data_IF_466311721972
#
_entry.id   IF_466311721972
#
_cell.length_a   1.000
_cell.length_b   1.000
_cell.length_c   1.000
_cell.angle_alpha   90.00
_cell.angle_beta   90.00
_cell.angle_gamma   90.00
#
_symmetry.space_group_name_H-M   'P 1'
#
loop_
_entity.id
_entity.type
_entity.pdbx_description
1 polymer ?
#
# COMPACT_ATOMS: atom_id res chain seq x y z
N UNK A 1 15.59 2.79 -5.07
CA UNK A 1 17.04 3.29 -5.85
C UNK A 1 17.53 2.74 -5.02
N UNK A 2 18.88 1.97 -5.63
CA UNK A 2 19.91 1.25 -4.60
C UNK A 2 20.66 2.09 -4.22
N UNK A 3 21.18 1.63 -2.99
CA UNK A 3 22.59 2.60 -2.39
C UNK A 3 23.23 2.61 -3.29
N UNK A 4 24.15 3.94 -3.73
CA UNK A 4 25.65 3.92 -4.11
C UNK A 4 26.14 5.01 -5.55
N UNK A 5 24.80 5.93 -5.88
CA UNK A 5 25.38 6.56 -6.76
C UNK A 5 24.99 8.41 -6.07
N UNK A 6 25.64 9.03 -6.19
CA UNK A 6 24.95 10.43 -5.64
C UNK A 6 24.69 10.94 -7.29
N UNK A 7 23.17 11.05 -7.36
CA UNK A 7 22.66 11.30 -8.11
C UNK A 7 22.64 13.32 -8.81
N UNK A 8 23.06 13.75 -9.44
CA UNK A 8 23.24 15.05 -9.44
C UNK A 8 22.16 15.60 -10.11
N UNK A 9 21.69 17.06 -9.71
CA UNK A 9 20.44 17.62 -9.80
C UNK A 9 19.75 17.38 -11.52
N UNK A 10 20.94 17.79 -12.45
CA UNK A 10 20.89 17.24 -13.97
C UNK A 10 20.18 15.89 -14.05
N UNK A 11 20.48 14.71 -13.55
CA UNK A 11 19.96 13.47 -13.64
C UNK A 11 18.68 13.28 -13.11
N UNK A 12 18.41 14.03 -12.01
CA UNK A 12 16.66 14.04 -11.63
C UNK A 12 16.06 14.59 -12.35
N UNK A 13 16.29 15.97 -13.01
CA UNK A 13 15.53 16.78 -13.53
C UNK A 13 15.20 15.92 -15.19
N UNK A 14 15.73 14.84 -15.41
CA UNK A 14 16.08 14.41 -16.73
C UNK A 14 15.14 13.41 -16.27
N UNK A 15 15.24 12.52 -14.83
CA UNK A 15 14.31 11.16 -14.96
C UNK A 15 13.19 12.26 -14.65
N UNK A 16 12.58 13.26 -13.79
CA UNK A 16 11.30 13.26 -13.73
C UNK A 16 10.66 13.92 -14.85
N UNK A 17 11.04 14.63 -16.29
CA UNK A 17 10.88 15.01 -17.39
C UNK A 17 10.59 13.56 -18.51
N UNK A 18 11.41 12.58 -18.53
CA UNK A 18 11.20 11.01 -18.62
C UNK A 18 9.63 10.82 -18.15
N UNK A 19 9.80 10.41 -16.64
CA UNK A 19 8.34 9.52 -16.36
C UNK A 19 7.60 10.72 -16.67
N UNK A 20 7.20 12.36 -16.53
CA UNK A 20 6.00 13.12 -16.54
C UNK A 20 5.44 12.56 -18.23
N UNK A 21 6.75 12.40 -19.50
CA UNK A 21 6.37 12.15 -20.65
C UNK A 21 5.86 10.70 -20.93
N UNK A 22 6.07 9.38 -19.94
CA UNK A 22 6.03 8.50 -19.82
C UNK A 22 4.42 8.49 -19.85
N UNK A 23 3.86 9.21 -18.18
CA UNK A 23 2.62 9.43 -18.01
C UNK A 23 1.86 10.19 -19.02
N UNK A 24 2.17 11.18 -19.89
CA UNK A 24 1.48 11.55 -20.63
C UNK A 24 1.20 10.88 -21.56
N UNK A 25 2.06 9.87 -21.97
CA UNK A 25 1.55 9.09 -23.72
C UNK A 25 0.25 7.93 -22.74
N UNK A 26 0.90 7.47 -21.81
CA UNK A 26 -0.25 6.51 -20.94
C UNK A 26 -1.92 7.26 -20.62
N UNK A 27 -1.77 8.59 -20.30
CA UNK A 27 -2.76 9.05 -20.81
C UNK A 27 -3.98 9.39 -21.83
N UNK A 28 -2.93 10.02 -22.59
CA UNK A 28 -3.55 10.25 -23.47
C UNK A 28 -3.76 8.72 -24.67
N UNK A 29 -3.67 7.52 -24.48
CA UNK A 29 -3.64 6.47 -24.95
C UNK A 29 -4.64 6.14 -24.18
N UNK A 30 -5.18 6.37 -22.85
CA UNK A 30 -6.51 5.89 -21.90
C UNK A 30 -7.61 6.93 -22.13
N UNK A 31 -7.70 7.73 -22.86
CA UNK A 31 -8.43 9.12 -23.28
C UNK A 31 -7.69 9.74 -25.22
N UNK A 32 -8.18 8.62 -25.81
CA UNK A 32 -8.02 8.88 -27.31
C UNK A 32 -8.94 10.12 -27.57
N UNK A 33 -10.25 9.95 -27.09
CA UNK A 33 -11.44 10.93 -27.21
C UNK A 33 -11.07 12.09 -26.87
N UNK A 34 -10.55 12.03 -25.77
CA UNK A 34 -9.74 13.20 -25.03
C UNK A 34 -11.07 14.01 -24.08
N UNK A 35 -11.73 13.10 -23.46
CA UNK A 35 -13.09 13.43 -22.80
C UNK A 35 -12.80 14.23 -21.22
N UNK A 36 -11.66 13.44 -20.59
CA UNK A 36 -11.25 14.00 -19.66
C UNK A 36 -11.14 15.90 -19.27
N UNK A 37 -11.54 16.41 -18.68
CA UNK A 37 -11.62 17.67 -18.41
C UNK A 37 -10.33 18.30 -17.90
N UNK A 38 -10.06 17.09 -16.53
CA UNK A 38 -8.70 17.68 -15.11
C UNK A 38 -8.39 16.26 -15.57
N UNK A 39 -7.17 16.06 -14.82
CA UNK A 39 -5.71 15.40 -14.36
C UNK A 39 -5.52 15.39 -13.31
N UNK A 40 -5.73 14.35 -11.96
CA UNK A 40 -5.10 14.05 -11.25
C UNK A 40 -3.76 13.23 -11.16
N UNK A 41 -2.86 13.82 -10.89
CA UNK A 41 -1.45 13.15 -11.47
C UNK A 41 -0.43 13.28 -9.71
N UNK A 42 -0.30 11.80 -9.45
CA UNK A 42 0.58 11.79 -8.05
C UNK A 42 1.92 12.00 -8.45
N UNK A 43 2.40 11.51 -9.32
CA UNK A 43 4.16 11.42 -9.87
C UNK A 43 4.27 10.40 -8.99
N UNK A 44 5.56 10.17 -9.18
CA UNK A 44 6.58 9.10 -8.88
C UNK A 44 7.67 9.35 -6.97
N UNK A 45 6.62 8.78 -6.56
CA UNK A 45 7.74 9.08 -4.97
C UNK A 45 8.77 8.94 -5.08
N UNK A 46 9.33 9.81 -4.48
CA UNK A 46 11.07 9.82 -4.46
C UNK A 46 11.16 9.60 -2.99
N UNK A 47 10.97 10.51 -2.39
CA UNK A 47 11.00 10.58 -0.73
C UNK A 47 9.80 11.51 -0.09
N UNK A 48 9.47 10.76 1.38
CA UNK A 48 8.16 10.95 2.11
C UNK A 48 8.86 10.78 3.59
N UNK A 49 8.50 11.85 4.34
CA UNK A 49 9.24 11.61 5.77
C UNK A 49 7.73 12.22 6.56
N UNK A 50 6.69 11.48 7.00
CA UNK A 50 6.02 11.90 7.91
C UNK A 50 6.14 13.23 9.26
N UNK A 51 5.79 14.11 9.83
CA UNK A 51 5.58 14.52 10.81
C UNK A 51 5.98 13.45 11.81
N UNK A 52 6.90 14.61 12.75
CA UNK A 52 7.85 13.41 13.47
C UNK A 52 8.07 14.75 15.23
N UNK A 53 7.87 13.92 16.57
CA UNK A 53 8.15 14.57 17.46
C UNK A 53 9.54 14.11 17.74
N UNK A 54 10.84 14.83 17.84
CA UNK A 54 12.08 14.90 18.46
C UNK A 54 11.69 14.67 19.89
N UNK A 55 12.89 13.88 20.57
CA UNK A 55 13.43 13.57 21.42
C UNK A 55 13.06 14.79 22.63
N UNK A 56 13.24 16.09 22.64
CA UNK A 56 12.86 16.87 23.09
C UNK A 56 11.57 17.79 23.01
N UNK A 57 10.53 16.91 21.82
CA UNK A 57 9.33 17.32 21.72
C UNK A 57 8.96 18.26 20.98
N UNK A 58 10.30 19.03 20.09
CA UNK A 58 9.76 19.57 18.70
C UNK A 58 8.84 19.37 17.64
N UNK A 59 8.16 19.44 17.26
CA UNK A 59 7.26 19.22 15.79
C UNK A 59 8.22 19.42 14.92
N UNK A 60 9.00 18.35 14.36
CA UNK A 60 9.47 18.04 12.98
C UNK A 60 8.52 18.15 12.16
N UNK A 61 8.30 19.16 10.97
CA UNK A 61 7.50 19.30 9.54
C UNK A 61 7.28 18.16 8.91
N UNK A 62 6.74 17.30 8.64
CA UNK A 62 6.71 16.32 7.38
C UNK A 62 7.22 16.96 5.75
N UNK A 63 7.50 16.13 5.14
CA UNK A 63 8.16 16.43 3.80
C UNK A 63 8.11 15.01 2.88
N UNK A 64 7.26 15.47 1.48
CA UNK A 64 7.47 14.51 0.45
C UNK A 64 7.61 15.32 -0.56
N UNK A 65 8.01 13.91 -1.76
CA UNK A 65 8.50 14.55 -2.85
C UNK A 65 8.38 14.00 -4.03
N UNK A 66 7.27 13.93 -4.99
CA UNK A 66 6.99 13.18 -6.31
C UNK A 66 7.90 13.71 -6.96
N UNK A 67 7.80 12.83 -8.26
CA UNK A 67 8.40 13.47 -9.06
C UNK A 67 8.04 13.48 -10.24
N UNK A 68 7.72 15.15 -10.87
CA UNK A 68 6.50 15.22 -11.79
C UNK A 68 6.97 17.00 -12.14
N UNK A 69 6.88 16.58 -13.56
CA UNK A 69 6.87 17.75 -14.25
C UNK A 69 5.70 18.28 -14.43
N UNK A 70 4.35 19.27 -13.63
CA UNK A 70 2.86 18.90 -13.71
C UNK A 70 3.52 20.29 -14.72
N UNK A 71 3.76 21.27 -14.97
CA UNK A 71 3.71 22.23 -16.47
C UNK A 71 3.53 21.43 -17.73
N UNK A 72 4.79 20.76 -17.64
CA UNK A 72 5.37 19.94 -18.88
C UNK A 72 3.78 18.99 -18.67
N UNK A 73 3.17 18.02 -18.09
CA UNK A 73 2.26 17.69 -18.27
C UNK A 73 0.98 18.31 -19.10
N UNK A 74 0.82 19.30 -18.09
CA UNK A 74 -0.69 20.08 -18.27
C UNK A 74 -0.18 20.44 -20.10
N UNK A 75 0.74 21.13 -20.27
CA UNK A 75 1.13 21.11 -21.98
C UNK A 75 1.32 19.94 -22.65
N UNK A 76 1.27 18.75 -22.37
CA UNK A 76 1.19 17.59 -23.17
C UNK A 76 -0.06 17.43 -23.34
N UNK A 77 -0.66 17.45 -22.28
CA UNK A 77 -2.25 16.76 -22.49
C UNK A 77 -3.16 17.82 -22.52
N UNK A 78 -2.93 19.02 -22.94
CA UNK A 78 -3.62 20.44 -22.82
C UNK A 78 -5.25 20.28 -21.92
N UNK A 79 -4.72 19.86 -21.00
CA UNK A 79 -5.50 20.08 -19.68
C UNK A 79 -5.17 20.39 -18.28
N UNK A 80 -5.75 20.84 -17.61
CA UNK A 80 -5.29 21.17 -15.90
C UNK A 80 -4.97 19.98 -15.22
N UNK A 81 -4.14 19.91 -14.42
CA UNK A 81 -3.19 18.87 -13.82
C UNK A 81 -3.01 19.00 -12.47
N UNK A 82 -3.89 18.53 -11.79
CA UNK A 82 -3.90 18.68 -10.10
C UNK A 82 -2.98 17.70 -9.51
N UNK A 83 -1.89 18.19 -8.84
CA UNK A 83 -0.58 17.40 -8.41
C UNK A 83 -0.35 18.03 -6.67
N UNK A 84 1.05 17.04 -6.03
CA UNK A 84 1.34 17.49 -5.07
C UNK A 84 0.31 17.24 -3.73
N UNK A 85 -0.50 15.70 -4.44
CA UNK A 85 -1.54 15.91 -2.86
C UNK A 85 -0.65 15.64 -1.67
N UNK A 86 -0.03 14.72 -1.89
CA UNK A 86 0.84 14.72 0.29
C UNK A 86 1.20 15.62 0.33
N UNK A 87 1.92 16.79 -0.49
CA UNK A 87 2.16 18.17 0.50
C UNK A 87 1.46 19.08 0.71
N UNK A 88 0.24 18.85 0.08
CA UNK A 88 -0.67 19.54 0.18
C UNK A 88 -1.64 19.11 1.82
N UNK A 89 -1.51 17.36 2.06
CA UNK A 89 -1.86 17.17 3.48
C UNK A 89 -0.60 17.40 4.04
N UNK A 90 -0.21 17.22 3.97
CA UNK A 90 1.28 17.95 4.93
C UNK A 90 0.87 19.25 5.99
N UNK A 91 0.84 20.04 4.59
CA UNK A 91 0.62 21.52 5.27
C UNK A 91 -0.06 21.53 5.90
N UNK A 92 -1.44 20.91 5.49
CA UNK A 92 -2.64 21.24 6.61
C UNK A 92 -2.51 20.61 7.84
N UNK A 93 -1.58 19.58 8.23
CA UNK A 93 -0.76 19.13 9.15
C UNK A 93 -0.59 18.09 9.41
N UNK A 94 -1.78 17.49 7.85
CA UNK A 94 -1.75 15.26 8.31
C UNK A 94 -0.49 14.72 7.88
N UNK A 95 -0.34 13.68 7.69
CA UNK A 95 0.60 12.75 7.89
C UNK A 95 1.28 12.41 6.34
N UNK A 96 0.58 12.90 5.19
CA UNK A 96 1.05 13.08 3.85
C UNK A 96 0.85 10.98 3.36
N UNK A 97 0.39 10.56 4.07
CA UNK A 97 0.39 9.22 4.30
C UNK A 97 -0.67 8.47 5.00
N UNK A 98 -1.74 7.66 4.49
CA UNK A 98 -1.94 7.10 3.57
C UNK A 98 -2.92 8.72 3.22
N UNK A 99 -3.08 8.52 1.62
CA UNK A 99 -4.13 9.86 1.08
C UNK A 99 -5.26 9.20 0.48
N UNK A 100 -5.67 7.57 0.46
CA UNK A 100 -6.44 6.98 0.04
C UNK A 100 -7.78 6.57 0.69
N UNK A 101 -7.87 6.73 1.54
CA UNK A 101 -8.95 6.37 2.82
C UNK A 101 -10.24 7.35 2.77
N UNK A 102 -10.23 8.68 2.21
CA UNK A 102 -11.41 9.24 1.89
C UNK A 102 -11.86 8.77 0.43
N UNK A 103 -11.23 8.60 -0.58
CA UNK A 103 -11.49 8.04 -1.96
C UNK A 103 -11.88 6.73 -1.73
N UNK A 104 -11.14 5.70 -1.21
CA UNK A 104 -11.97 4.24 -0.82
C UNK A 104 -13.28 4.57 -0.64
N UNK A 105 -13.59 5.18 1.15
CA UNK A 105 -14.57 5.44 1.42
C UNK A 105 -15.69 5.89 0.20
N UNK A 106 -15.62 6.72 -0.66
CA UNK A 106 -16.36 7.41 -1.71
C UNK A 106 -16.34 6.03 -2.79
N UNK A 107 -15.59 5.61 -3.02
CA UNK A 107 -15.62 4.22 -4.31
C UNK A 107 -16.43 2.95 -3.60
N UNK A 108 -16.21 2.63 -2.56
CA UNK A 108 -16.88 2.04 -1.80
C UNK A 108 -18.59 1.69 -1.55
N UNK A 109 -18.59 2.99 -1.30
CA UNK A 109 -19.82 3.40 -0.26
C UNK A 109 -19.82 3.12 1.15
N UNK A 110 -20.72 3.74 1.77
CA UNK A 110 -21.28 3.09 3.11
C UNK A 110 -22.62 2.03 3.45
N UNK A 111 -22.46 1.33 4.11
CA UNK A 111 -23.86 0.35 4.61
C UNK A 111 -24.05 0.53 5.56
N UNK A 112 -25.09 -0.73 6.09
CA UNK A 112 -25.24 -0.26 7.22
C UNK A 112 -24.43 -0.76 8.47
N UNK A 113 -23.47 -1.45 8.16
CA UNK A 113 -22.25 -2.65 9.39
C UNK A 113 -20.92 -1.54 8.13
N UNK A 114 -19.79 -1.77 9.16
CA UNK A 114 -18.25 -1.38 9.21
C UNK A 114 -17.97 -1.92 7.76
N UNK A 115 -17.58 -1.02 6.87
CA UNK A 115 -16.21 -2.07 5.73
C UNK A 115 -15.21 -1.59 5.49
N UNK A 116 -14.38 -2.49 5.22
CA UNK A 116 -12.96 -2.08 5.11
C UNK A 116 -12.30 -2.51 3.74
N UNK A 117 -11.29 -1.78 3.46
CA UNK A 117 -10.42 -2.12 1.91
C UNK A 117 -9.33 -2.38 2.11
N UNK A 118 -8.56 -3.42 1.67
CA UNK A 118 -6.81 -3.71 1.87
C UNK A 118 -6.44 -3.97 0.51
N UNK A 119 -5.30 -2.62 0.29
CA UNK A 119 -4.97 -2.51 -1.19
C UNK A 119 -3.30 -3.51 -0.55
N UNK A 120 -2.96 -4.30 -1.26
CA UNK A 120 -1.88 -5.41 -1.44
C UNK A 120 -0.87 -4.85 -2.46
N UNK A 121 -0.18 -3.53 -2.21
CA UNK A 121 0.88 -3.69 -3.28
C UNK A 121 2.14 -3.86 -2.22
N UNK A 122 3.36 -3.12 -2.28
CA UNK A 122 4.39 -3.80 -1.53
C UNK A 122 4.23 -3.65 -0.19
N UNK A 123 3.55 -2.79 0.56
CA UNK A 123 2.93 -2.65 1.83
C UNK A 123 1.35 -2.92 1.75
N UNK A 124 1.35 -3.33 2.60
CA UNK A 124 -0.35 -3.87 3.00
C UNK A 124 -1.15 -2.76 3.81
N UNK A 125 -2.00 -1.81 3.25
CA UNK A 125 -2.71 -0.59 3.75
C UNK A 125 -4.33 -0.67 3.76
N UNK A 126 -4.75 -0.57 5.02
CA UNK A 126 -6.48 -0.91 4.91
C UNK A 126 -6.76 0.31 5.83
N UNK A 127 -8.33 0.35 4.70
CA UNK A 127 -9.26 1.70 5.22
C UNK A 127 -10.23 0.75 5.66
N UNK A 128 -10.82 1.58 6.87
CA UNK A 128 -12.03 1.15 7.50
C UNK A 128 -12.99 2.55 7.53
N UNK A 129 -14.12 2.07 6.94
CA UNK A 129 -15.21 3.08 6.64
C UNK A 129 -16.14 2.97 7.11
N UNK A 130 -16.81 3.97 8.18
CA UNK A 130 -18.01 3.53 9.35
C UNK A 130 -19.33 3.20 8.41
N UNK A 131 -20.36 2.94 9.06
CA UNK A 131 -21.54 2.63 8.63
C UNK A 131 -22.25 4.13 8.41
N UNK A 132 -22.96 4.20 7.65
CA UNK A 132 -24.35 5.01 6.85
C UNK A 132 -25.07 5.30 8.01
N UNK A 133 -25.33 4.50 8.94
CA UNK A 133 -26.26 5.10 9.85
C UNK A 133 -26.04 4.23 11.27
N UNK A 134 -26.69 4.93 12.51
CA UNK A 134 -26.15 4.43 13.45
C UNK A 134 -25.45 4.85 14.62
N UNK A 135 -25.08 4.78 15.57
CA UNK A 135 -23.89 5.40 17.02
C UNK A 135 -22.76 6.02 16.15
N UNK A 136 -22.45 4.80 15.18
CA UNK A 136 -20.55 4.91 14.41
C UNK A 136 -20.71 5.63 13.45
N UNK A 137 -22.10 6.73 12.99
CA UNK A 137 -22.21 6.73 11.24
C UNK A 137 -21.52 8.39 11.12
N UNK A 138 -20.85 9.20 12.43
CA UNK A 138 -19.98 10.10 12.31
C UNK A 138 -18.84 9.96 13.02
N UNK A 139 -17.82 8.61 12.81
CA UNK A 139 -16.76 8.24 13.18
C UNK A 139 -16.09 8.46 11.67
N UNK A 140 -14.98 8.78 11.95
CA UNK A 140 -14.08 9.15 10.73
C UNK A 140 -13.79 7.83 9.99
N UNK A 141 -13.61 7.97 8.86
CA UNK A 141 -12.64 7.28 7.96
C UNK A 141 -11.56 7.20 8.15
N UNK A 142 -10.80 5.72 8.72
CA UNK A 142 -9.11 5.70 9.24
C UNK A 142 -8.45 4.80 7.66
N UNK A 143 -7.07 5.28 7.94
CA UNK A 143 -6.21 4.22 7.48
C UNK A 143 -5.23 4.34 7.43
N UNK A 144 -4.56 3.05 7.37
CA UNK A 144 -2.84 2.88 7.95
C UNK A 144 -2.37 1.67 7.53
N UNK A 145 -1.06 1.76 7.42
CA UNK A 145 -0.20 0.64 6.71
C UNK A 145 0.04 -0.57 8.08
N UNK A 146 -0.54 -1.60 7.36
CA UNK A 146 -0.32 -2.91 8.32
C UNK A 146 1.08 -3.44 8.43
N UNK A 147 1.83 -3.52 7.35
CA UNK A 147 2.82 -3.68 7.42
C UNK A 147 3.29 -4.22 5.72
N UNK A 148 4.45 -5.56 5.35
CA UNK A 148 4.56 -5.87 4.53
C UNK A 148 3.97 -6.54 3.50
N UNK A 149 3.31 -6.75 2.45
CA UNK A 149 2.36 -7.36 1.30
C UNK A 149 3.27 -7.73 0.58
N UNK A 150 3.36 -7.65 -0.75
CA UNK A 150 4.42 -8.16 -1.52
C UNK A 150 5.45 -7.98 -1.87
N UNK A 151 6.36 -6.75 -0.78
CA UNK A 151 8.09 -6.27 -0.87
C UNK A 151 8.84 -7.68 -0.30
N UNK A 152 8.45 -8.26 0.84
CA UNK A 152 9.29 -9.32 1.00
C UNK A 152 9.33 -10.23 0.02
N UNK A 153 8.24 -10.73 -0.51
CA UNK A 153 7.79 -11.87 -0.92
C UNK A 153 8.72 -11.73 -2.42
N UNK A 154 8.09 -10.41 -3.09
CA UNK A 154 9.05 -10.03 -4.24
C UNK A 154 9.93 -9.93 -4.56
N UNK A 155 11.07 -9.11 -3.18
CA UNK A 155 12.81 -9.56 -3.43
C UNK A 155 13.12 -10.71 -2.67
N UNK A 156 12.49 -11.74 -2.00
CA UNK A 156 12.84 -13.08 -2.41
C UNK A 156 12.21 -13.52 -3.40
N UNK A 157 11.73 -13.64 -4.18
CA UNK A 157 11.61 -14.53 -5.75
C UNK A 157 12.67 -13.44 -6.23
N UNK A 158 13.14 -12.38 -6.33
CA UNK A 158 13.94 -11.81 -7.21
C UNK A 158 15.55 -12.10 -6.97
N UNK A 159 15.14 -12.54 -5.73
CA UNK A 159 16.90 -13.04 -5.26
C UNK A 159 16.96 -14.74 -5.37
N UNK A 160 15.99 -15.11 -5.25
CA UNK A 160 16.13 -16.89 -5.39
C UNK A 160 16.00 -17.43 -6.72
N UNK A 161 15.70 -16.42 -7.69
CA UNK A 161 15.35 -17.16 -8.84
C UNK A 161 17.13 -16.43 -10.07
N UNK A 162 17.78 -15.78 -9.16
CA UNK A 162 18.96 -14.63 -9.63
C UNK A 162 18.37 -13.88 -10.46
N UNK A 163 17.44 -12.99 -10.22
CA UNK A 163 16.75 -11.96 -11.04
C UNK A 163 15.77 -12.56 -12.47
N UNK A 164 15.97 -13.61 -12.56
CA UNK A 164 14.50 -14.21 -13.46
C UNK A 164 13.37 -13.87 -13.07
N UNK A 165 12.94 -14.03 -12.16
CA UNK A 165 11.50 -14.00 -11.43
C UNK A 165 11.10 -12.28 -10.12
N UNK A 166 10.22 -11.29 -10.81
CA UNK A 166 10.13 -10.87 -10.37
C UNK A 166 9.13 -11.15 -8.88
N UNK A 167 8.52 -12.03 -9.07
CA UNK A 167 7.17 -12.05 -8.11
C UNK A 167 6.91 -13.57 -7.95
N UNK A 168 6.17 -14.10 -7.01
CA UNK A 168 5.55 -15.55 -7.15
C UNK A 168 4.40 -15.28 -7.71
N UNK A 169 3.93 -15.57 -8.94
CA UNK A 169 2.77 -15.67 -9.52
C UNK A 169 2.09 -17.00 -8.94
N UNK A 170 0.54 -15.99 -9.07
CA UNK A 170 -0.25 -17.10 -8.19
C UNK A 170 -0.06 -17.27 -6.92
N UNK A 171 0.96 -17.14 -6.19
CA UNK A 171 1.16 -17.58 -4.97
C UNK A 171 1.66 -19.06 -5.18
N UNK A 172 2.14 -19.57 -6.29
CA UNK A 172 2.50 -20.97 -6.96
C UNK A 172 3.57 -21.43 -6.05
N UNK A 173 4.68 -21.04 -5.77
CA UNK A 173 5.84 -21.42 -5.03
C UNK A 173 5.43 -21.51 -3.23
N UNK A 174 5.12 -20.68 -2.87
CA UNK A 174 4.63 -20.34 -1.62
C UNK A 174 3.76 -21.47 -1.49
N UNK A 175 2.50 -21.78 -2.46
CA UNK A 175 1.35 -22.86 -2.51
C UNK A 175 2.19 -24.46 -2.06
N UNK A 176 3.34 -24.51 -2.44
CA UNK A 176 4.04 -25.59 -2.29
C UNK A 176 5.02 -26.07 -1.13
N UNK A 177 4.91 -24.78 -0.51
CA UNK A 177 5.99 -25.02 0.78
C UNK A 177 4.87 -25.40 2.15
N UNK A 178 5.27 -24.80 3.50
CA UNK A 178 4.91 -24.76 4.89
C UNK A 178 5.50 -23.39 5.26
N UNK A 179 4.14 -23.17 5.98
CA UNK A 179 4.94 -21.53 6.75
C UNK A 179 5.04 -21.66 8.08
N UNK A 180 6.27 -21.29 8.71
CA UNK A 180 6.55 -21.50 10.20
C UNK A 180 5.64 -20.36 11.04
N UNK A 181 4.52 -21.26 11.84
CA UNK A 181 3.60 -19.91 12.66
C UNK A 181 4.69 -19.29 13.85
N UNK A 182 5.47 -19.85 14.00
CA UNK A 182 6.27 -19.80 15.46
C UNK A 182 7.46 -18.48 14.81
N UNK A 183 7.27 -18.31 13.78
CA UNK A 183 8.66 -17.07 12.97
C UNK A 183 7.56 -16.43 13.25
N UNK A 184 6.48 -16.42 12.72
CA UNK A 184 5.12 -15.23 12.12
C UNK A 184 4.94 -14.78 13.28
N UNK A 185 4.69 -15.47 14.59
CA UNK A 185 4.19 -15.26 15.78
C UNK A 185 5.59 -14.38 16.46
N UNK A 186 6.55 -14.92 16.30
CA UNK A 186 7.82 -13.50 16.75
C UNK A 186 7.75 -12.12 16.00
N UNK A 187 7.76 -12.49 14.52
CA UNK A 187 7.93 -11.16 13.73
C UNK A 187 6.52 -10.14 14.51
N UNK A 188 5.67 -10.84 14.64
CA UNK A 188 4.31 -10.05 14.58
C UNK A 188 4.92 -9.34 16.34
N UNK A 189 5.51 -10.09 16.89
CA UNK A 189 6.27 -9.15 18.01
C UNK A 189 7.06 -7.97 18.07
N UNK A 190 7.43 -7.64 16.99
CA UNK A 190 8.56 -6.60 16.47
C UNK A 190 7.69 -4.76 16.89
N UNK A 191 8.45 -3.97 17.42
CA UNK A 191 7.53 -3.24 17.88
C UNK A 191 6.44 -2.02 16.92
N UNK A 192 6.58 -2.43 15.21
CA UNK A 192 6.14 -1.86 14.43
C UNK A 192 4.64 -2.05 14.43
N UNK A 193 4.71 -3.85 14.77
CA UNK A 193 3.19 -4.06 14.62
C UNK A 193 1.89 -4.08 15.90
N UNK A 194 3.12 -3.14 17.18
CA UNK A 194 2.15 -3.59 18.07
C UNK A 194 2.17 -1.87 18.31
N UNK A 195 2.38 -1.18 17.28
CA UNK A 195 1.58 0.51 17.08
C UNK A 195 0.26 0.12 17.05
N UNK A 196 -0.44 1.21 17.54
CA UNK A 196 -1.86 1.58 17.13
C UNK A 196 -2.13 2.32 15.81
N UNK A 197 -3.03 1.81 15.38
CA UNK A 197 -3.49 2.95 13.75
C UNK A 197 -3.89 4.03 14.49
N UNK A 198 -3.75 5.15 14.33
CA UNK A 198 -2.91 5.12 12.37
C UNK A 198 -1.53 4.93 12.70
N UNK A 199 -0.72 4.34 11.55
CA UNK A 199 0.30 4.05 11.69
C UNK A 199 1.15 4.20 10.07
N UNK A 200 2.40 4.64 9.67
CA UNK A 200 2.53 4.15 8.38
C UNK A 200 3.70 3.61 8.37
N UNK A 201 4.20 3.30 7.39
CA UNK A 201 5.54 2.77 6.73
C UNK A 201 5.78 2.39 5.40
N UNK A 202 6.93 1.95 5.13
CA UNK A 202 6.89 1.64 3.69
C UNK A 202 8.22 0.70 3.45
N UNK A 203 8.99 0.45 2.18
CA UNK A 203 10.37 0.10 1.84
C UNK A 203 11.43 0.31 2.67
N UNK A 204 11.66 1.81 3.19
CA UNK A 204 12.45 2.08 4.52
C UNK A 204 12.75 0.85 5.67
N UNK A 205 11.30 0.33 5.86
CA UNK A 205 11.41 -0.38 6.94
C UNK A 205 11.33 -2.28 6.48
N UNK A 206 10.40 -2.43 5.25
CA UNK A 206 10.47 -3.75 4.78
C UNK A 206 11.02 -3.70 3.42
N UNK A 207 12.54 -3.30 3.62
CA UNK A 207 13.32 -3.87 2.29
C UNK A 207 14.00 -4.84 2.28
N UNK A 208 14.80 -5.04 1.49
CA UNK A 208 16.12 -5.70 1.63
C UNK A 208 16.82 -6.08 2.83
N UNK A 209 17.00 -5.04 3.41
CA UNK A 209 17.50 -5.23 4.83
C UNK A 209 16.42 -6.05 5.53
N UNK A 210 15.47 -5.87 5.60
CA UNK A 210 14.64 -6.74 6.96
C UNK A 210 14.33 -7.95 6.03
N UNK A 211 14.59 -7.91 4.80
CA UNK A 211 14.14 -9.19 4.12
C UNK A 211 15.30 -10.47 4.64
N UNK A 212 16.54 -9.97 4.66
CA UNK A 212 18.20 -10.31 4.69
C UNK A 212 17.96 -10.94 6.21
N UNK A 213 17.24 -10.07 7.28
CA UNK A 213 17.18 -10.78 8.67
C UNK A 213 16.16 -11.84 8.57
N UNK A 214 15.27 -11.78 8.11
CA UNK A 214 14.13 -12.59 8.31
C UNK A 214 14.78 -14.20 7.29
N UNK A 215 15.12 -14.09 6.08
CA UNK A 215 16.06 -14.77 5.53
C UNK A 215 17.06 -15.74 6.45
N UNK A 216 17.63 -14.86 7.10
CA UNK A 216 18.23 -15.58 8.21
C UNK A 216 17.79 -16.11 9.56
N UNK A 217 16.64 -15.76 9.77
CA UNK A 217 15.92 -16.72 10.81
C UNK A 217 15.22 -17.35 10.11
N UNK A 218 15.25 -18.25 8.46
CA UNK A 218 15.01 -19.42 8.08
C UNK A 218 16.02 -19.88 7.65
N UNK A 219 17.12 -19.81 7.85
CA UNK A 219 17.91 -20.51 7.25
C UNK A 219 17.99 -21.80 7.15
N UNK A 220 18.43 -22.55 5.81
CA UNK A 220 18.65 -24.20 5.69
C UNK A 220 17.01 -24.46 5.92
N UNK A 221 15.93 -24.09 5.83
CA UNK A 221 14.59 -24.37 4.87
C UNK A 221 14.74 -24.10 3.83
N UNK A 222 14.24 -25.08 3.02
CA UNK A 222 13.31 -25.17 2.04
C UNK A 222 12.89 -23.98 1.14
N UNK A 223 13.27 -22.76 0.01
CA UNK A 223 12.64 -21.99 -0.65
C UNK A 223 11.31 -22.01 -0.60
N UNK A 224 10.63 -23.13 -1.05
CA UNK A 224 9.38 -23.02 -1.08
C UNK A 224 8.65 -22.27 0.75
N UNK A 225 9.39 -23.16 1.47
CA UNK A 225 8.91 -22.83 2.69
C UNK A 225 9.15 -21.39 3.41
N UNK A 226 10.34 -20.89 2.43
CA UNK A 226 10.68 -19.31 3.07
C UNK A 226 9.69 -18.85 2.79
N UNK A 227 9.26 -18.92 1.36
CA UNK A 227 8.52 -17.98 0.35
C UNK A 227 6.90 -17.86 0.86
N UNK A 228 6.76 -19.50 1.25
CA UNK A 228 5.16 -19.44 1.86
C UNK A 228 5.13 -18.68 3.52
N UNK A 229 6.51 -18.77 4.56
CA UNK A 229 6.01 -17.93 5.41
C UNK A 229 5.94 -16.61 5.50
N UNK A 230 6.94 -16.25 4.31
CA UNK A 230 6.45 -14.49 3.94
C UNK A 230 5.23 -13.92 3.57
N UNK A 231 4.66 -15.08 2.69
CA UNK A 231 3.45 -15.33 2.24
C UNK A 231 2.32 -14.93 3.20
N UNK A 232 2.63 -16.13 4.27
CA UNK A 232 1.75 -15.54 5.52
C UNK A 232 1.45 -14.90 6.30
N UNK A 233 3.20 -14.36 6.69
CA UNK A 233 3.36 -13.63 7.34
C UNK A 233 2.71 -12.08 6.64
N UNK A 234 2.73 -11.84 5.50
CA UNK A 234 1.83 -10.80 4.86
C UNK A 234 0.38 -10.76 5.54
N UNK A 235 -0.26 -11.69 5.25
CA UNK A 235 -1.29 -12.20 5.70
C UNK A 235 -1.90 -12.02 7.38
N UNK A 236 -1.09 -12.61 8.16
CA UNK A 236 -0.87 -11.94 9.20
C UNK A 236 -0.43 -10.55 10.06
N UNK A 237 -0.01 -10.08 9.26
CA UNK A 237 0.22 -8.60 9.58
C UNK A 237 -1.05 -8.07 9.26
N UNK A 238 -2.22 -8.22 8.66
CA UNK A 238 -3.58 -7.33 8.33
C UNK A 238 -4.57 -8.27 9.48
N UNK A 239 -4.49 -9.61 9.89
CA UNK A 239 -5.26 -10.34 11.06
C UNK A 239 -4.56 -9.49 12.05
N UNK A 240 -3.52 -9.62 12.88
CA UNK A 240 -3.21 -8.75 13.66
C UNK A 240 -3.65 -7.43 13.82
N UNK A 241 -4.07 -6.75 13.02
CA UNK A 241 -4.60 -5.35 13.10
C UNK A 241 -5.66 -5.34 13.68
N UNK A 242 -6.57 -5.82 12.83
CA UNK A 242 -7.74 -6.74 12.93
C UNK A 242 -8.28 -6.82 14.34
N UNK A 243 -6.91 -8.25 14.95
CA UNK A 243 -7.15 -8.61 16.12
C UNK A 243 -7.06 -7.26 16.99
N UNK A 244 -6.52 -6.16 16.92
CA UNK A 244 -5.71 -5.43 18.08
C UNK A 244 -7.81 -4.48 17.96
N UNK A 245 -7.86 -3.70 16.88
CA UNK A 245 -9.13 -3.13 17.15
C UNK A 245 -9.98 -3.85 18.16
N UNK A 246 -10.57 -5.37 17.90
CA UNK A 246 -11.43 -6.09 18.57
C UNK A 246 -10.78 -6.09 19.61
N UNK A 247 -9.62 -6.27 20.23
CA UNK A 247 -9.24 -6.08 21.63
C UNK A 247 -9.31 -4.95 22.05
N UNK A 248 -9.66 -3.59 21.50
CA UNK A 248 -9.84 -2.28 22.22
C UNK A 248 -11.83 -2.19 21.81
N UNK A 249 -12.18 -3.17 21.85
CA UNK A 249 -13.54 -3.39 21.32
C UNK A 249 -14.30 -2.17 19.86
N UNK A 250 -13.08 -1.99 19.22
CA UNK A 250 -13.80 -1.71 17.85
C UNK A 250 -14.48 -2.68 16.97
N UNK A 251 -15.61 -2.00 16.49
CA UNK A 251 -16.30 -2.78 15.72
C UNK A 251 -15.51 -3.23 14.36
N UNK A 252 -15.79 -4.46 14.35
CA UNK A 252 -14.68 -5.51 12.80
C UNK A 252 -15.92 -4.87 11.91
N UNK A 253 -14.94 -4.78 10.56
CA UNK A 253 -15.63 -4.73 9.39
C UNK A 253 -16.84 -6.15 8.99
N UNK A 254 -17.36 -6.15 8.78
CA UNK A 254 -18.35 -7.07 8.37
C UNK A 254 -17.78 -7.76 6.72
N UNK A 255 -17.45 -6.71 5.80
CA UNK A 255 -16.46 -7.21 4.16
C UNK A 255 -15.04 -6.90 4.29
N UNK A 256 -14.34 -7.44 3.88
CA UNK A 256 -12.86 -7.27 3.41
C UNK A 256 -12.87 -7.29 2.24
N UNK A 257 -13.26 -5.92 1.40
CA UNK A 257 -12.29 -5.91 0.08
C UNK A 257 -10.80 -6.08 0.23
N UNK A 258 -10.38 -6.71 -0.92
CA UNK A 258 -9.16 -6.86 -1.05
C UNK A 258 -8.71 -6.49 -2.93
N UNK A 259 -8.06 -5.45 -2.68
CA UNK A 259 -7.37 -4.64 -3.88
C UNK A 259 -6.01 -4.93 -4.21
N UNK A 260 -4.94 -4.26 -5.43
CA UNK A 260 -3.76 -4.69 -5.74
C UNK A 260 -2.93 -5.68 -6.13
N UNK A 261 -2.59 -5.56 -6.69
CA UNK A 261 -1.53 -6.84 -7.28
C UNK A 261 -1.73 -8.28 -6.55
N UNK A 262 -1.61 -8.09 -4.94
CA UNK A 262 -1.36 -8.91 -4.04
C UNK A 262 -2.84 -9.96 -4.15
N UNK A 263 -3.80 -9.16 -4.52
CA UNK A 263 -5.17 -9.84 -5.07
C UNK A 263 -5.16 -10.82 -6.11
N UNK A 264 -4.18 -10.99 -6.49
CA UNK A 264 -4.02 -11.96 -7.36
C UNK A 264 -3.20 -13.04 -6.86
N UNK A 265 -2.47 -13.48 -6.02
CA UNK A 265 -1.77 -14.32 -5.57
C UNK A 265 -3.24 -14.88 -4.34
N UNK A 266 -3.67 -16.45 -4.95
CA UNK A 266 -4.37 -17.55 -4.52
C UNK A 266 -3.79 -17.50 -3.02
N UNK A 267 -2.48 -18.00 -3.02
CA UNK A 267 -1.93 -18.05 -1.36
C UNK A 267 -1.98 -17.42 -0.62
N UNK A 268 -1.67 -16.12 -0.67
CA UNK A 268 -2.03 -15.14 -0.22
C UNK A 268 -3.58 -14.89 0.10
N UNK A 269 -4.17 -15.23 -0.97
CA UNK A 269 -5.57 -14.48 -0.83
C UNK A 269 -6.40 -15.67 0.60
N UNK A 270 -6.12 -17.37 0.28
CA UNK A 270 -6.11 -18.16 1.09
C UNK A 270 -5.53 -17.95 2.33
N UNK A 271 -4.46 -17.59 2.64
CA UNK A 271 -4.16 -17.22 4.00
C UNK A 271 -4.65 -15.93 4.77
N UNK A 272 -5.07 -14.92 4.42
CA UNK A 272 -5.97 -13.68 4.33
C UNK A 272 -7.17 -14.71 5.22
N UNK A 273 -8.08 -15.36 4.25
CA UNK A 273 -8.95 -15.78 4.70
C UNK A 273 -8.88 -16.90 5.45
N UNK A 274 -8.23 -17.55 5.78
CA UNK A 274 -7.62 -18.35 6.99
C UNK A 274 -7.54 -17.36 7.99
N UNK A 275 -7.12 -16.57 8.16
CA UNK A 275 -7.06 -15.43 9.27
C UNK A 275 -7.64 -14.89 9.73
N UNK A 276 -8.25 -14.17 8.94
CA UNK A 276 -9.63 -12.83 9.32
C UNK A 276 -10.80 -13.52 9.85
N UNK A 277 -10.77 -14.72 10.04
CA UNK A 277 -11.82 -15.29 10.73
C UNK A 277 -12.91 -14.59 10.89
N UNK A 278 -14.45 -14.65 10.23
CA UNK A 278 -15.46 -14.03 10.48
C UNK A 278 -15.68 -12.60 9.40
N UNK A 279 -14.83 -12.59 8.90
CA UNK A 279 -14.99 -11.04 7.58
C UNK A 279 -15.29 -12.20 6.17
N UNK A 280 -16.24 -11.37 5.71
CA UNK A 280 -16.32 -11.33 4.36
C UNK A 280 -15.62 -11.16 3.31
N UNK A 281 -14.37 -12.08 3.22
CA UNK A 281 -13.62 -11.32 1.93
C UNK A 281 -14.31 -11.22 0.55
N UNK A 282 -13.40 -10.08 -0.26
CA UNK A 282 -14.26 -10.22 -1.51
C UNK A 282 -13.08 -9.18 -2.13
N UNK A 283 -13.19 -9.37 -3.53
CA UNK A 283 -12.05 -8.89 -4.47
C UNK A 283 -12.72 -7.09 -4.89
N UNK A 284 -11.99 -6.19 -4.76
CA UNK A 284 -12.46 -5.09 -5.12
C UNK A 284 -13.16 -5.05 -6.52
N UNK A 285 -12.57 -5.97 -7.84
CA UNK A 285 -13.49 -6.36 -9.32
C UNK A 285 -14.67 -6.56 -9.14
N UNK A 286 -15.24 -7.21 -7.63
CA UNK A 286 -16.82 -7.50 -7.55
C UNK A 286 -17.43 -6.10 -7.93
N UNK A 287 -17.07 -5.25 -7.46
CA UNK A 287 -17.80 -4.08 -7.24
C UNK A 287 -17.30 -3.00 -8.20
N UNK A 288 -16.88 -4.08 -9.40
CA UNK A 288 -16.67 -3.16 -10.64
C UNK A 288 -15.38 -1.94 -10.78
N UNK A 289 -15.04 -2.16 -9.21
CA UNK A 289 -13.19 -1.07 -8.97
C UNK A 289 -12.51 -2.25 -9.56
N UNK A 290 -11.99 -2.20 -10.59
CA UNK A 290 -10.88 -2.63 -11.04
C UNK A 290 -9.53 -2.95 -9.99
N UNK A 291 -8.80 -3.68 -9.78
CA UNK A 291 -7.48 -3.62 -8.53
C UNK A 291 -6.58 -3.39 -8.90
N UNK A 292 -6.13 -3.34 -10.56
CA UNK A 292 -5.31 -2.71 -11.41
C UNK A 292 -4.95 -0.87 -11.33
N UNK A 293 -6.70 -0.93 -11.73
CA UNK A 293 -6.59 0.58 -12.26
C UNK A 293 -7.50 1.86 -10.72
N UNK A 294 -7.24 0.98 -9.45
CA UNK A 294 -7.43 1.72 -8.23
C UNK A 294 -7.34 3.26 -7.98
N UNK A 295 -5.68 2.80 -7.89
CA UNK A 295 -4.55 3.74 -7.34
C UNK A 295 -5.20 4.97 -8.50
N UNK A 296 -5.06 4.91 -9.75
CA UNK A 296 -5.59 5.75 -10.58
C UNK A 296 -6.57 6.74 -10.46
N UNK A 297 -7.70 5.44 -10.47
CA UNK A 297 -8.92 6.42 -10.01
C UNK A 297 -9.66 7.01 -8.46
N UNK A 298 -8.28 6.34 -7.46
CA UNK A 298 -8.32 7.48 -6.77
C UNK A 298 -7.67 8.95 -6.55
N UNK A 299 -6.34 8.90 -7.11
CA UNK A 299 -6.00 10.21 -8.00
C UNK A 299 -6.80 10.97 -8.83
N UNK A 300 -7.77 10.35 -9.35
CA UNK A 300 -8.82 11.24 -10.49
C UNK A 300 -9.99 11.78 -9.80
N UNK A 301 -10.33 11.39 -8.66
CA UNK A 301 -11.34 11.61 -7.28
C UNK A 301 -10.63 12.48 -6.13
N UNK A 302 -9.42 12.34 -6.08
CA UNK A 302 -8.94 13.54 -5.18
C UNK A 302 -8.96 15.05 -5.64
N UNK A 303 -8.25 14.50 -7.10
CA UNK A 303 -8.38 16.05 -7.89
C UNK A 303 -9.50 16.92 -8.64
#
# INVERSE_FOLDING_TARGET
>A
MGQGEAKTAASLLNLSETITKIQAAVALECDPEGQAQLVGCHGQTLWHRPPERSETGELQRGASWQMLQAPLLAQLLKRPVIFDFRAADLALGGQGAPLVPKADAALLGRTKGWRALLNLGGIANLTLIPPDAGPDRLQPVTGWDCGPANSLIDLAMEQFSEGKESYDQGGRLAATGHCDEALILRWLAEPYFQLNPPKSTGRELFGRADLTRRLQDMQGRPIANQIATLTAFSAAVVAHDLQQLANQNHPLPIELFVAGGGSQNLTLMRELNRRCRGLRLRRSDELQLPSQSREAMVFALLA
#
